data_IF_633126762022
#
_entry.id   IF_633126762022
#
_cell.length_a   1.000
_cell.length_b   1.000
_cell.length_c   1.000
_cell.angle_alpha   90.00
_cell.angle_beta   90.00
_cell.angle_gamma   90.00
#
_symmetry.space_group_name_H-M   'P 1'
#
loop_
_entity.id
_entity.type
_entity.pdbx_description
1 polymer ?
#
# COMPACT_ATOMS: atom_id res chain seq x y z
N UNK A 1 -5.10 14.18 25.29
CA UNK A 1 -4.03 15.84 25.17
C UNK A 1 -3.63 15.75 24.01
N UNK A 2 -3.98 16.74 23.06
CA UNK A 2 -3.16 17.10 21.94
C UNK A 2 -1.92 18.29 21.82
N UNK A 3 -0.95 18.31 21.56
CA UNK A 3 0.26 19.06 21.39
C UNK A 3 0.16 19.58 20.38
N UNK A 4 -0.34 21.33 20.60
CA UNK A 4 -0.25 22.14 19.06
C UNK A 4 0.91 22.96 19.17
N UNK A 5 2.23 22.35 18.32
CA UNK A 5 3.22 23.67 17.96
C UNK A 5 3.50 24.64 16.87
N UNK A 6 3.67 25.63 16.79
CA UNK A 6 3.77 26.82 15.54
C UNK A 6 4.97 27.03 15.41
N UNK A 7 4.91 26.73 13.90
CA UNK A 7 6.04 27.57 13.27
C UNK A 7 5.57 28.06 11.99
N UNK A 8 5.83 29.56 12.05
CA UNK A 8 5.45 30.14 11.20
C UNK A 8 4.23 30.54 11.00
N UNK A 9 3.65 29.99 9.84
CA UNK A 9 1.92 30.31 9.01
C UNK A 9 1.60 28.37 9.25
N UNK A 10 2.35 27.48 10.18
CA UNK A 10 2.21 26.10 9.99
C UNK A 10 1.95 25.88 11.19
N UNK A 11 1.37 24.82 11.29
CA UNK A 11 0.93 24.06 12.74
C UNK A 11 1.30 22.57 12.79
N UNK A 12 1.44 21.79 13.77
CA UNK A 12 1.47 20.31 13.92
C UNK A 12 1.00 20.30 14.81
N UNK A 13 0.03 19.52 14.70
CA UNK A 13 -1.06 18.90 15.95
C UNK A 13 -0.26 17.26 16.68
N UNK A 14 0.10 17.02 17.44
CA UNK A 14 0.83 15.59 17.59
C UNK A 14 -0.04 15.20 18.93
N UNK A 15 -0.22 13.56 19.34
CA UNK A 15 -0.68 12.99 20.81
C UNK A 15 1.24 13.17 21.56
N UNK A 16 1.07 12.93 22.49
CA UNK A 16 2.35 12.71 23.24
C UNK A 16 3.12 12.47 23.20
N UNK A 17 3.55 11.70 22.35
CA UNK A 17 4.38 10.98 21.96
C UNK A 17 5.82 10.48 20.68
N UNK A 18 5.31 11.27 19.19
CA UNK A 18 5.76 11.02 18.39
C UNK A 18 6.42 12.20 17.95
N UNK A 19 8.03 11.67 17.68
CA UNK A 19 9.15 12.90 17.22
C UNK A 19 9.82 12.30 16.10
N UNK A 20 9.32 12.48 14.73
CA UNK A 20 9.56 12.46 13.42
C UNK A 20 8.75 12.04 12.54
N UNK A 21 9.54 11.97 11.04
CA UNK A 21 8.44 11.95 9.79
C UNK A 21 8.00 10.44 10.25
N UNK A 22 6.59 9.72 9.67
CA UNK A 22 6.19 8.65 10.35
C UNK A 22 6.99 7.72 9.08
N UNK A 23 6.59 6.59 9.59
CA UNK A 23 7.72 5.40 8.38
C UNK A 23 6.42 5.02 7.65
N UNK A 24 6.78 5.39 6.00
CA UNK A 24 5.60 5.21 4.91
C UNK A 24 4.95 3.99 5.03
N UNK A 25 5.60 2.49 5.14
CA UNK A 25 4.83 1.42 5.21
C UNK A 25 4.11 1.74 6.92
N UNK A 26 4.13 2.24 7.79
CA UNK A 26 3.01 2.04 9.03
C UNK A 26 2.18 3.25 8.67
N UNK A 27 2.43 4.33 7.50
CA UNK A 27 1.88 5.32 7.73
C UNK A 27 0.11 5.54 7.12
N UNK A 28 -0.94 5.44 7.66
CA UNK A 28 -1.83 5.75 6.84
C UNK A 28 -2.60 7.68 6.73
N UNK A 29 -2.89 7.98 5.55
CA UNK A 29 -2.71 9.47 5.32
C UNK A 29 -4.28 9.48 4.76
N UNK A 30 -4.47 10.65 5.02
CA UNK A 30 -5.42 11.49 4.29
C UNK A 30 -5.13 13.29 4.10
N UNK A 31 -5.13 13.68 2.62
CA UNK A 31 -5.04 14.87 1.89
C UNK A 31 -5.87 16.15 2.62
N UNK A 32 -6.02 16.89 2.96
CA UNK A 32 -7.35 17.08 3.97
C UNK A 32 -6.93 18.94 3.36
N UNK A 33 -8.00 19.66 2.93
CA UNK A 33 -7.86 20.46 2.74
C UNK A 33 -6.89 21.84 3.62
N UNK A 34 -6.04 22.15 3.84
CA UNK A 34 -4.85 22.88 4.24
C UNK A 34 -4.14 21.83 4.93
N UNK A 35 -4.37 20.83 5.32
CA UNK A 35 -3.56 19.90 6.39
C UNK A 35 -3.52 18.52 6.06
N UNK A 36 -2.65 17.90 5.88
CA UNK A 36 -2.06 16.54 6.27
C UNK A 36 -2.55 15.92 7.16
N UNK A 37 -3.47 14.90 7.14
CA UNK A 37 -3.55 13.68 8.27
C UNK A 37 -2.48 12.67 8.60
N UNK A 38 -2.47 12.20 9.64
CA UNK A 38 -1.58 10.88 9.41
C UNK A 38 -1.62 9.96 10.57
N UNK A 39 -1.76 8.87 10.02
CA UNK A 39 -1.77 8.02 11.63
C UNK A 39 -0.54 6.67 11.48
N UNK A 40 -0.44 6.39 12.45
CA UNK A 40 0.80 4.82 12.89
C UNK A 40 -0.64 3.94 12.72
N UNK A 41 -0.68 3.37 11.72
CA UNK A 41 -1.85 2.04 11.11
C UNK A 41 -1.56 1.15 12.57
N UNK A 42 -0.35 1.04 13.38
CA UNK A 42 0.03 0.03 13.89
C UNK A 42 -0.28 0.26 15.18
N UNK A 43 -0.59 1.18 15.36
CA UNK A 43 -1.19 1.51 16.97
C UNK A 43 -2.46 1.98 16.88
N UNK A 44 -3.02 2.11 18.42
CA UNK A 44 -4.08 1.91 18.63
C UNK A 44 -5.00 3.32 18.91
N UNK A 45 -4.38 4.26 18.47
CA UNK A 45 -4.57 5.65 18.30
C UNK A 45 -5.47 6.38 17.65
N UNK A 46 -6.43 6.64 17.85
CA UNK A 46 -7.61 7.11 17.14
C UNK A 46 -7.22 8.22 16.56
N UNK A 47 -7.04 9.31 17.10
CA UNK A 47 -6.97 11.14 16.97
C UNK A 47 -5.23 10.84 15.21
N UNK A 48 -5.43 11.67 14.10
CA UNK A 48 -4.70 11.67 13.62
C UNK A 48 -3.38 12.91 14.39
N UNK A 49 -2.22 12.54 13.77
CA UNK A 49 -1.44 13.75 13.39
C UNK A 49 -2.15 14.48 12.52
N UNK A 50 -1.86 16.01 12.71
CA UNK A 50 -2.01 16.56 12.06
C UNK A 50 -0.59 17.54 11.34
N UNK A 51 -0.56 17.77 10.07
CA UNK A 51 0.00 18.76 9.40
C UNK A 51 -0.27 19.79 8.90
N UNK A 52 -0.87 21.03 9.47
CA UNK A 52 -1.53 22.19 9.53
C UNK A 52 -0.52 23.23 8.37
N UNK A 53 -0.68 23.03 6.86
CA UNK A 53 0.42 24.11 5.87
C UNK A 53 -0.66 25.19 5.55
N UNK A 54 -2.44 25.22 5.41
CA UNK A 54 -2.85 26.42 5.87
C UNK A 54 -3.94 26.34 6.98
N UNK A 55 -3.96 27.28 7.77
CA UNK A 55 -4.34 27.40 8.89
C UNK A 55 -6.06 27.77 8.57
N UNK A 56 -6.27 28.82 7.60
CA UNK A 56 -7.68 29.08 7.03
C UNK A 56 -8.61 28.50 6.66
N UNK A 57 -7.92 27.46 5.57
CA UNK A 57 -8.44 26.13 5.43
C UNK A 57 -8.78 25.43 6.24
N UNK A 58 -7.87 24.94 6.79
CA UNK A 58 -7.91 23.51 7.74
C UNK A 58 -9.16 23.86 8.84
N UNK A 59 -9.55 25.40 9.16
CA UNK A 59 -10.27 25.54 10.01
C UNK A 59 -11.57 25.45 9.78
N UNK A 60 -12.01 25.40 8.23
CA UNK A 60 -13.53 24.62 8.17
C UNK A 60 -13.71 23.83 8.68
N UNK A 61 -12.55 22.46 9.03
CA UNK A 61 -13.41 21.14 8.91
C UNK A 61 -12.11 20.75 10.31
N UNK A 62 -11.43 21.30 10.78
CA UNK A 62 -10.63 20.88 12.07
C UNK A 62 -11.47 20.66 13.18
N UNK A 63 -12.68 21.27 13.40
CA UNK A 63 -13.22 21.30 14.23
C UNK A 63 -14.70 20.12 14.40
N UNK A 64 -14.40 19.15 13.32
CA UNK A 64 -15.21 17.62 12.87
C UNK A 64 -14.12 16.63 13.21
N UNK A 65 -13.17 16.90 13.78
CA UNK A 65 -12.02 15.46 13.48
C UNK A 65 -11.21 15.62 15.05
N UNK A 66 -11.24 17.17 15.20
CA UNK A 66 -10.63 17.47 16.79
C UNK A 66 -11.27 18.06 17.92
N UNK A 67 -12.54 18.75 17.29
CA UNK A 67 -13.05 19.68 18.35
C UNK A 67 -13.06 21.23 18.31
N UNK A 68 -13.76 22.40 18.77
CA UNK A 68 -13.71 23.55 18.51
C UNK A 68 -12.43 23.97 19.25
N UNK A 69 -12.29 23.58 20.53
CA UNK A 69 -11.05 24.50 21.41
C UNK A 69 -9.73 23.83 20.38
N UNK A 70 -9.43 23.06 19.64
CA UNK A 70 -8.19 22.70 18.73
C UNK A 70 -8.01 23.69 17.68
N UNK A 71 -9.52 23.50 16.86
CA UNK A 71 -9.82 24.27 15.91
C UNK A 71 -9.20 25.91 15.73
N UNK A 72 -9.66 26.48 17.16
CA UNK A 72 -9.69 27.88 17.46
C UNK A 72 -8.50 28.08 17.95
N UNK A 73 -6.91 27.25 18.63
CA UNK A 73 -6.30 26.98 18.81
C UNK A 73 -5.38 27.15 17.38
N UNK A 74 -5.39 26.57 16.38
CA UNK A 74 -4.58 26.43 15.37
C UNK A 74 -5.15 27.87 14.95
N UNK A 75 -6.10 28.63 14.34
CA UNK A 75 -6.79 29.54 14.02
C UNK A 75 -6.33 30.84 14.68
N UNK A 76 -5.77 30.92 15.94
CA UNK A 76 -5.30 31.66 17.16
C UNK A 76 -3.63 31.78 16.96
N UNK A 77 -2.86 30.81 16.09
CA UNK A 77 -1.98 30.51 16.21
C UNK A 77 -1.32 30.82 17.47
N UNK A 78 -1.68 29.89 18.53
CA UNK A 78 -1.29 29.71 19.28
C UNK A 78 -0.83 28.84 19.73
N UNK A 79 0.19 28.25 20.52
CA UNK A 79 1.11 26.85 20.92
C UNK A 79 0.27 26.90 22.17
N UNK A 80 -0.52 25.15 22.01
CA UNK A 80 -1.02 25.26 23.18
C UNK A 80 -1.19 23.52 23.96
N UNK A 81 -1.64 23.15 24.82
CA UNK A 81 -1.91 21.56 25.08
C UNK A 81 -3.15 21.79 25.16
N UNK A 82 -4.37 21.69 24.47
CA UNK A 82 -5.74 21.15 24.36
C UNK A 82 -6.23 19.31 24.75
N UNK A 83 -7.21 19.43 25.74
CA UNK A 83 -7.89 18.49 26.06
C UNK A 83 -8.36 17.67 24.59
N UNK A 84 -8.87 16.40 24.27
CA UNK A 84 -9.94 15.93 23.45
C UNK A 84 -11.06 16.18 24.32
N UNK A 85 -11.67 16.19 22.86
CA UNK A 85 -13.26 16.59 23.23
C UNK A 85 -13.83 14.76 23.75
N UNK A 86 -14.57 14.84 25.04
CA UNK A 86 -14.87 13.58 25.62
C UNK A 86 -15.31 12.90 24.80
N UNK A 87 -16.16 13.05 23.76
CA UNK A 87 -17.36 12.38 22.72
C UNK A 87 -16.22 12.33 21.40
N UNK A 88 -16.59 11.59 20.86
CA UNK A 88 -15.56 10.92 19.62
C UNK A 88 -16.38 11.69 18.16
N UNK A 89 -15.66 12.73 18.08
CA UNK A 89 -16.02 13.55 16.69
C UNK A 89 -16.38 12.76 15.87
N UNK A 90 -17.88 13.60 15.07
CA UNK A 90 -18.70 12.42 14.07
C UNK A 90 -17.51 11.78 12.97
N UNK A 91 -16.71 13.06 12.36
CA UNK A 91 -15.96 11.98 11.41
C UNK A 91 -14.82 11.49 11.93
N UNK A 92 -14.31 11.49 12.88
CA UNK A 92 -12.97 10.28 12.80
C UNK A 92 -13.20 9.43 12.81
N UNK A 93 -14.20 8.43 12.99
CA UNK A 93 -13.72 7.25 12.54
C UNK A 93 -13.97 7.07 10.73
N UNK A 94 -14.64 8.06 10.22
CA UNK A 94 -14.31 7.82 8.52
C UNK A 94 -13.36 8.43 8.14
N UNK A 95 -12.87 9.61 8.71
CA UNK A 95 -11.43 9.68 8.08
C UNK A 95 -9.93 8.75 8.39
N UNK A 96 -10.49 8.03 9.70
CA UNK A 96 -9.54 6.62 9.89
C UNK A 96 -9.81 5.88 8.86
N UNK A 97 -10.82 5.08 8.45
CA UNK A 97 -11.41 4.39 7.68
C UNK A 97 -10.63 4.71 6.13
N UNK A 98 -10.84 6.34 5.83
CA UNK A 98 -10.39 6.54 4.59
C UNK A 98 -8.62 5.99 4.62
N UNK A 99 -8.55 6.60 5.95
CA UNK A 99 -6.80 6.20 5.85
C UNK A 99 -6.62 4.91 5.66
N UNK A 100 -6.72 4.09 6.51
CA UNK A 100 -6.93 2.20 6.79
C UNK A 100 -7.17 1.98 4.96
N UNK A 101 -7.71 2.07 4.33
CA UNK A 101 -8.06 1.73 3.13
C UNK A 101 -6.71 1.98 1.94
N UNK A 102 -6.38 3.33 2.07
CA UNK A 102 -5.19 3.83 1.08
C UNK A 102 -4.32 3.50 1.68
N UNK A 103 -3.54 3.25 3.22
CA UNK A 103 -2.63 1.86 3.88
C UNK A 103 -2.82 0.97 3.00
N UNK A 104 -3.40 0.14 3.11
CA UNK A 104 -3.73 -1.30 2.61
C UNK A 104 -4.13 -1.24 0.98
N UNK A 105 -4.33 -0.36 0.05
CA UNK A 105 -4.15 -0.37 -1.33
C UNK A 105 -2.35 0.20 -1.79
N UNK A 106 -1.91 1.00 -0.68
CA UNK A 106 -0.22 1.23 -1.04
C UNK A 106 0.94 0.03 -0.07
N UNK A 107 0.38 -0.33 0.77
CA UNK A 107 1.09 -1.22 2.19
C UNK A 107 0.53 -2.57 2.23
N UNK A 108 -0.26 -3.17 2.08
CA UNK A 108 -0.93 -4.49 2.39
C UNK A 108 0.21 -5.75 2.02
N UNK A 109 0.62 -5.98 3.04
CA UNK A 109 1.85 -6.64 3.18
C UNK A 109 1.57 -8.53 2.92
N UNK A 110 0.55 -8.81 1.74
CA UNK A 110 0.05 -9.96 1.23
C UNK A 110 1.65 -10.99 1.04
N UNK A 111 1.75 -11.57 1.88
CA UNK A 111 2.54 -12.99 2.26
C UNK A 111 2.08 -14.14 2.25
N UNK A 112 2.43 -15.18 1.40
CA UNK A 112 2.05 -16.64 1.66
C UNK A 112 2.99 -17.31 3.38
N UNK A 113 4.13 -16.90 3.35
CA UNK A 113 4.81 -17.21 4.61
C UNK A 113 4.34 -16.63 5.14
N UNK A 114 3.70 -15.61 5.47
CA UNK A 114 2.95 -14.64 7.03
C UNK A 114 1.86 -15.51 6.93
N UNK A 115 1.25 -16.36 6.52
CA UNK A 115 -0.26 -16.41 5.73
C UNK A 115 -1.38 -14.98 5.75
N UNK A 116 -0.56 -14.15 5.24
CA UNK A 116 -1.60 -13.03 4.96
C UNK A 116 -2.03 -13.00 3.44
N UNK A 117 -3.46 -13.03 3.21
CA UNK A 117 -3.97 -13.26 1.53
C UNK A 117 -3.66 -11.69 1.43
N UNK A 118 -3.50 -12.01 -0.63
CA UNK A 118 -4.06 -10.58 -1.06
C UNK A 118 -5.17 -9.94 -1.20
N UNK A 119 -5.51 -8.63 -1.01
CA UNK A 119 -7.05 -7.88 -0.81
C UNK A 119 -7.01 -7.77 -2.52
N UNK A 120 -8.31 -8.19 -2.61
CA UNK A 120 -9.40 -7.42 -4.45
C UNK A 120 -9.19 -6.20 -4.07
N UNK A 121 -7.74 -5.72 -5.16
CA UNK A 121 -7.88 -4.17 -5.37
C UNK A 121 -9.12 -3.26 -5.85
N UNK A 122 -10.19 -4.28 -6.49
CA UNK A 122 -11.58 -3.53 -7.14
C UNK A 122 -12.06 -3.69 -6.05
N UNK A 123 -12.26 -4.72 -4.68
CA UNK A 123 -12.92 -4.10 -3.71
C UNK A 123 -12.67 -3.22 -2.71
N UNK A 124 -11.55 -2.77 -2.32
CA UNK A 124 -10.21 -1.44 -2.05
C UNK A 124 -10.65 -0.28 -2.73
N UNK A 125 -11.03 -0.70 -3.93
CA UNK A 125 -11.26 0.78 -4.84
C UNK A 125 -12.81 1.18 -4.40
N UNK A 126 -13.77 0.14 -4.56
CA UNK A 126 -15.04 0.80 -4.25
C UNK A 126 -14.73 0.78 -3.11
N UNK A 127 -14.92 0.07 -1.78
CA UNK A 127 -14.84 0.97 -0.66
C UNK A 127 -14.25 2.13 -0.39
N UNK A 128 -13.04 2.70 -1.11
CA UNK A 128 -12.54 3.81 -0.89
C UNK A 128 -12.98 4.74 -1.65
N UNK A 129 -13.90 4.44 -2.68
CA UNK A 129 -14.54 5.55 -3.13
C UNK A 129 -15.99 5.86 -2.59
N UNK A 130 -16.52 5.30 -1.88
CA UNK A 130 -17.43 5.40 -0.68
C UNK A 130 -16.98 5.81 0.56
N UNK A 131 -15.55 6.00 0.83
CA UNK A 131 -15.23 6.33 2.01
C UNK A 131 -14.32 8.12 2.06
N UNK A 132 -14.24 8.20 0.69
CA UNK A 132 -13.88 9.25 -0.12
C UNK A 132 -15.15 10.43 -0.27
N UNK A 133 -16.17 9.75 -0.81
CA UNK A 133 -17.59 10.76 -0.74
C UNK A 133 -17.93 11.10 0.43
N UNK A 134 -17.60 10.07 1.71
CA UNK A 134 -18.12 10.94 3.04
C UNK A 134 -17.30 11.63 3.70
N UNK A 135 -16.47 11.93 3.05
CA UNK A 135 -15.25 12.96 3.23
C UNK A 135 -14.98 13.90 2.56
N UNK A 136 -16.04 14.21 1.27
CA UNK A 136 -15.55 14.69 0.29
C UNK A 136 -15.06 16.52 0.60
N UNK A 137 -16.18 16.84 1.34
CA UNK A 137 -16.06 18.77 1.97
C UNK A 137 -14.65 18.47 2.85
N UNK A 138 -14.09 17.85 3.11
CA UNK A 138 -12.70 17.67 4.46
C UNK A 138 -11.33 17.82 3.25
N UNK A 139 -11.69 17.14 1.68
CA UNK A 139 -10.37 16.90 1.12
C UNK A 139 -10.03 18.11 0.46
N UNK A 140 -8.98 18.38 -0.08
CA UNK A 140 -8.35 19.37 -0.88
C UNK A 140 -8.53 19.41 -2.24
N UNK A 141 -8.93 17.78 -2.78
CA UNK A 141 -9.47 17.70 -4.34
C UNK A 141 -10.45 17.60 -4.50
N UNK A 142 -11.13 18.73 -5.16
CA UNK A 142 -12.19 19.07 -5.56
C UNK A 142 -13.01 17.50 -6.92
N UNK A 143 -12.07 17.07 -7.20
CA UNK A 143 -12.33 15.83 -8.16
C UNK A 143 -11.77 14.18 -7.72
N UNK A 144 -11.91 14.18 -6.14
CA UNK A 144 -11.23 13.33 -5.45
C UNK A 144 -12.47 11.97 -5.76
N UNK A 145 -13.62 12.05 -5.65
CA UNK A 145 -15.15 11.19 -5.49
C UNK A 145 -14.66 11.08 -6.79
N UNK A 146 -14.96 11.81 -8.14
CA UNK A 146 -15.28 10.99 -9.59
C UNK A 146 -13.66 10.44 -10.14
N UNK A 147 -12.48 10.76 -9.15
CA UNK A 147 -11.16 9.68 -9.66
C UNK A 147 -11.49 8.26 -8.84
N UNK A 148 -11.98 8.39 -7.44
CA UNK A 148 -12.09 7.39 -6.85
C UNK A 148 -13.64 6.29 -7.26
N UNK A 149 -14.29 6.93 -7.91
CA UNK A 149 -15.34 5.99 -9.06
C UNK A 149 -14.79 5.54 -10.07
N UNK A 150 -14.66 6.10 -10.93
CA UNK A 150 -13.36 5.29 -11.94
C UNK A 150 -12.70 4.43 -11.81
N UNK A 151 -11.98 4.40 -10.60
CA UNK A 151 -11.56 3.41 -10.31
C UNK A 151 -12.32 2.30 -9.38
N UNK A 152 -13.58 2.25 -9.20
CA UNK A 152 -14.26 1.46 -8.13
C UNK A 152 -14.40 0.62 -9.31
N UNK A 153 -15.10 -0.78 -8.58
CA UNK A 153 -15.66 -1.28 -9.86
C UNK A 153 -16.88 -2.66 -8.99
N UNK A 154 -18.09 -1.82 -9.30
CA UNK A 154 -19.77 -2.28 -9.31
C UNK A 154 -19.40 -3.76 -9.67
N UNK A 155 -18.64 -4.08 -10.57
CA UNK A 155 -19.02 -5.76 -11.54
C UNK A 155 -18.13 -7.01 -9.98
N UNK A 156 -17.26 -6.36 -9.51
CA UNK A 156 -17.05 -6.96 -8.57
C UNK A 156 -17.37 -6.75 -7.33
N UNK A 157 -17.83 -6.30 -6.80
CA UNK A 157 -18.79 -5.98 -6.00
C UNK A 157 -20.11 -7.07 -5.87
N UNK A 158 -21.14 -6.64 -6.68
CA UNK A 158 -21.92 -7.47 -7.43
C UNK A 158 -21.65 -9.27 -7.36
N UNK A 159 -19.90 -9.47 -7.52
CA UNK A 159 -19.64 -10.82 -7.33
C UNK A 159 -19.75 -11.20 -5.80
N UNK A 160 -19.15 -10.21 -4.97
CA UNK A 160 -19.10 -10.48 -3.66
C UNK A 160 -20.49 -10.77 -3.15
N UNK A 161 -21.19 -10.31 -3.55
CA UNK A 161 -22.78 -10.40 -3.25
C UNK A 161 -23.07 -12.00 -3.56
N UNK A 162 -22.66 -12.92 -4.17
CA UNK A 162 -23.08 -14.27 -4.44
C UNK A 162 -23.17 -14.90 -3.24
N UNK A 163 -22.03 -14.64 -2.23
CA UNK A 163 -21.57 -15.01 -1.00
C UNK A 163 -22.51 -14.69 0.11
N UNK A 164 -23.29 -15.73 0.52
CA UNK A 164 -24.34 -15.32 1.46
C UNK A 164 -23.71 -14.31 3.10
N UNK A 165 -22.55 -15.02 2.63
CA UNK A 165 -21.62 -14.46 3.88
C UNK A 165 -21.35 -13.29 3.86
N UNK A 166 -21.22 -12.35 3.05
CA UNK A 166 -20.83 -11.01 2.84
C UNK A 166 -22.04 -9.97 1.99
N UNK A 167 -22.69 -11.08 1.50
CA UNK A 167 -24.19 -10.27 0.67
C UNK A 167 -24.97 -8.93 1.01
N UNK A 168 -24.93 -9.11 2.32
CA UNK A 168 -25.51 -7.67 3.01
C UNK A 168 -24.62 -6.58 3.24
N UNK A 169 -23.28 -7.32 3.18
CA UNK A 169 -22.59 -5.62 3.35
C UNK A 169 -22.20 -5.22 1.44
N UNK A 170 -22.23 -6.49 0.51
CA UNK A 170 -22.00 -5.99 -0.94
C UNK A 170 -23.08 -5.46 -1.58
N UNK A 171 -24.43 -5.63 -1.46
CA UNK A 171 -25.55 -4.81 -1.38
C UNK A 171 -25.40 -3.49 -1.27
N UNK A 172 -25.48 -3.50 -0.28
CA UNK A 172 -25.32 -1.96 0.38
C UNK A 172 -24.15 -1.28 -0.07
N UNK A 173 -22.72 -1.84 -0.22
CA UNK A 173 -21.70 -1.22 -0.68
C UNK A 173 -22.41 -1.02 -2.79
N UNK A 174 -22.78 -1.88 -3.38
CA UNK A 174 -23.34 -1.53 -4.76
C UNK A 174 -24.41 -0.83 -4.78
N UNK A 175 -25.35 -0.14 -3.76
CA UNK A 175 -26.42 0.77 -3.52
C UNK A 175 -25.94 2.06 -3.44
N UNK A 176 -24.67 2.14 -2.55
CA UNK A 176 -24.35 3.54 -2.29
C UNK A 176 -23.30 4.05 -3.66
N UNK A 177 -22.30 2.92 -4.31
CA UNK A 177 -21.67 2.84 -5.50
C UNK A 177 -22.53 3.67 -6.43
N UNK A 178 -23.70 2.77 -6.93
CA UNK A 178 -24.84 3.14 -8.02
C UNK A 178 -25.25 4.82 -7.55
N UNK A 179 -25.58 5.16 -6.22
CA UNK A 179 -26.05 6.36 -6.10
C UNK A 179 -24.79 7.54 -6.36
N UNK A 180 -24.21 7.52 -5.75
CA UNK A 180 -22.64 7.87 -5.97
C UNK A 180 -22.27 8.40 -7.90
N UNK A 181 -22.38 7.32 -8.31
CA UNK A 181 -21.92 7.56 -10.21
C UNK A 181 -23.38 7.88 -10.77
N UNK A 182 -24.10 8.13 -10.26
CA UNK A 182 -25.43 8.64 -10.45
C UNK A 182 -25.26 10.52 -10.46
N UNK A 183 -24.95 10.62 -8.95
CA UNK A 183 -25.21 11.77 -8.08
C UNK A 183 -23.88 12.57 -8.88
N UNK A 184 -22.59 12.08 -9.50
CA UNK A 184 -21.45 12.47 -9.86
C UNK A 184 -21.41 12.39 -11.55
N UNK A 185 -22.31 12.03 -11.96
CA UNK A 185 -22.89 11.29 -13.87
C UNK A 185 -21.09 10.57 -14.16
N UNK A 186 -20.71 9.83 -13.34
CA UNK A 186 -19.42 8.70 -13.55
C UNK A 186 -19.84 7.48 -14.03
N UNK A 187 -19.59 6.91 -14.87
CA UNK A 187 -19.96 5.55 -15.53
C UNK A 187 -18.98 4.44 -15.33
N UNK A 188 -19.40 3.66 -13.72
CA UNK A 188 -18.75 2.64 -13.67
C UNK A 188 -18.60 1.58 -14.40
N UNK A 189 -17.11 0.81 -14.28
CA UNK A 189 -16.38 -0.55 -15.02
C UNK A 189 -16.13 0.21 -16.81
N UNK A 190 -16.20 1.32 -16.79
CA UNK A 190 -16.03 1.70 -18.34
C UNK A 190 -14.91 1.66 -19.02
N UNK A 191 -13.24 1.36 -18.28
CA UNK A 191 -12.52 1.26 -18.73
C UNK A 191 -11.74 0.23 -18.52
N UNK A 192 -12.28 -0.93 -18.36
CA UNK A 192 -12.08 -2.41 -17.59
C UNK A 192 -11.80 -2.97 -19.28
N UNK A 193 -12.65 -2.98 -20.67
CA UNK A 193 -12.45 -3.81 -21.86
C UNK A 193 -11.74 -3.82 -22.95
N UNK A 194 -10.37 -3.76 -22.05
CA UNK A 194 -9.04 -4.14 -23.20
C UNK A 194 -7.95 -4.69 -22.37
N UNK A 195 -7.89 -6.11 -22.94
CA UNK A 195 -6.13 -6.55 -23.18
C UNK A 195 -5.89 -8.05 -22.56
N UNK A 196 -6.01 -8.79 -23.35
CA UNK A 196 -5.83 -10.44 -23.56
C UNK A 196 -4.16 -10.28 -24.21
N UNK A 197 -3.60 -11.57 -23.78
CA UNK A 197 -2.06 -12.28 -24.15
C UNK A 197 -0.90 -12.13 -23.93
N UNK A 198 0.07 -12.84 -23.77
CA UNK A 198 0.16 -14.24 -23.39
C UNK A 198 2.06 -14.45 -23.44
N UNK A 199 2.19 -16.25 -23.66
CA UNK A 199 2.76 -16.46 -22.64
C UNK A 199 4.51 -16.83 -23.22
N UNK A 200 5.36 -17.08 -22.32
CA UNK A 200 6.36 -17.73 -22.63
C UNK A 200 7.58 -18.63 -21.33
N UNK A 201 8.19 -19.80 -21.81
CA UNK A 201 8.49 -20.74 -20.88
C UNK A 201 9.71 -19.89 -20.40
N UNK A 202 9.95 -20.73 -19.31
CA UNK A 202 11.57 -20.57 -18.74
C UNK A 202 12.01 -22.01 -18.46
N UNK A 203 12.94 -22.46 -18.86
CA UNK A 203 13.79 -24.09 -18.45
C UNK A 203 14.54 -24.14 -17.25
N UNK A 204 13.99 -25.03 -16.62
CA UNK A 204 14.87 -25.32 -15.47
C UNK A 204 16.46 -26.33 -15.53
N UNK A 205 17.51 -26.11 -15.61
CA UNK A 205 18.54 -26.60 -15.29
C UNK A 205 19.39 -26.69 -13.80
N UNK A 206 19.70 -27.48 -13.56
CA UNK A 206 20.37 -28.07 -11.97
C UNK A 206 21.75 -27.52 -12.19
N UNK A 207 22.19 -26.22 -11.69
CA UNK A 207 23.77 -26.00 -11.90
C UNK A 207 24.53 -25.97 -10.33
N UNK A 208 25.25 -26.24 -10.67
CA UNK A 208 26.94 -25.92 -9.44
C UNK A 208 26.61 -24.10 -9.22
N UNK A 209 26.14 -23.75 -8.14
CA UNK A 209 26.07 -22.25 -7.53
C UNK A 209 27.62 -21.90 -7.43
N UNK A 210 28.52 -20.69 -8.03
CA UNK A 210 29.74 -20.11 -7.53
C UNK A 210 29.37 -19.28 -6.48
N UNK A 211 28.60 -18.57 -6.39
CA UNK A 211 27.98 -17.38 -4.96
C UNK A 211 26.51 -17.24 -5.09
N UNK A 212 26.21 -17.00 -4.09
CA UNK A 212 24.91 -17.28 -3.71
C UNK A 212 24.22 -16.42 -3.15
N UNK A 213 23.32 -15.45 -2.67
CA UNK A 213 23.18 -14.86 -1.54
C UNK A 213 21.63 -14.11 -2.05
N UNK A 214 20.86 -13.60 -0.73
CA UNK A 214 19.48 -13.28 -0.51
C UNK A 214 19.63 -11.69 -0.47
N UNK A 215 18.91 -10.48 -1.25
CA UNK A 215 18.60 -8.90 -0.44
C UNK A 215 17.22 -8.97 -0.04
N UNK A 216 17.11 -7.81 1.02
CA UNK A 216 15.73 -7.48 1.39
C UNK A 216 15.21 -6.81 0.32
N UNK A 217 13.94 -6.72 0.41
CA UNK A 217 13.52 -5.91 -0.51
C UNK A 217 12.36 -4.52 -0.11
N UNK A 218 12.82 -3.61 -0.64
CA UNK A 218 12.28 -2.12 -0.86
C UNK A 218 10.99 -2.20 -0.71
N UNK A 219 10.05 -2.27 -0.09
CA UNK A 219 8.22 -2.35 -0.56
C UNK A 219 8.09 -1.04 -1.20
N UNK A 220 8.64 0.38 -1.00
CA UNK A 220 8.47 1.47 -1.53
C UNK A 220 9.22 1.52 -3.11
N UNK A 221 9.30 0.56 -4.06
CA UNK A 221 10.07 0.42 -5.38
C UNK A 221 9.10 -0.88 -5.91
N UNK A 222 8.28 -1.31 -5.18
CA UNK A 222 6.83 -2.12 -6.00
C UNK A 222 5.55 -1.55 -5.45
N UNK A 223 4.83 -2.03 -6.64
CA UNK A 223 3.37 -2.14 -5.78
C UNK A 223 3.01 -2.93 -4.82
N UNK A 224 2.71 -2.41 -4.07
CA UNK A 224 2.03 -3.62 -2.32
C UNK A 224 1.50 -5.01 -3.65
N UNK A 225 1.56 -5.85 -2.70
CA UNK A 225 0.96 -7.13 -3.31
C UNK A 225 1.53 -7.72 -4.57
N UNK A 226 2.74 -6.99 -5.21
CA UNK A 226 3.32 -7.63 -6.20
C UNK A 226 4.48 -8.78 -5.95
N UNK A 227 5.19 -8.56 -5.04
CA UNK A 227 5.72 -9.31 -4.44
C UNK A 227 5.10 -10.22 -3.08
N UNK A 228 6.01 -11.32 -2.29
CA UNK A 228 5.59 -11.72 -1.59
C UNK A 228 6.41 -10.81 -0.23
N UNK A 229 5.61 -10.33 1.10
CA UNK A 229 6.24 -9.33 1.80
C UNK A 229 6.76 -9.08 3.22
N UNK A 230 7.60 -11.13 2.79
CA UNK A 230 8.40 -11.61 3.83
C UNK A 230 9.15 -12.23 3.08
N UNK A 231 9.41 -12.02 1.73
CA UNK A 231 10.05 -12.67 0.64
C UNK A 231 11.34 -11.93 0.66
N UNK A 232 12.71 -12.79 0.30
CA UNK A 232 13.88 -12.03 -0.13
C UNK A 232 14.36 -12.20 -1.63
N UNK A 233 14.96 -11.26 -2.27
CA UNK A 233 15.28 -11.25 -3.50
C UNK A 233 16.92 -12.34 -3.66
N UNK A 234 16.20 -13.51 -4.04
CA UNK A 234 17.18 -14.26 -3.65
C UNK A 234 18.31 -14.26 -5.14
N UNK A 235 19.84 -14.63 -5.31
CA UNK A 235 20.64 -14.97 -6.17
C UNK A 235 21.37 -15.88 -6.48
N UNK A 236 21.73 -16.20 -7.78
CA UNK A 236 22.82 -16.94 -8.03
C UNK A 236 23.75 -16.88 -9.45
N UNK A 237 24.94 -17.25 -9.08
CA UNK A 237 26.22 -17.00 -9.43
C UNK A 237 26.46 -18.06 -10.09
N UNK A 238 26.49 -18.77 -11.30
CA UNK A 238 26.79 -20.12 -11.71
C UNK A 238 27.56 -19.89 -13.28
N UNK A 239 28.29 -20.94 -13.53
CA UNK A 239 28.77 -21.17 -14.93
C UNK A 239 27.30 -22.24 -16.01
N UNK A 240 27.25 -21.30 -17.00
CA UNK A 240 26.37 -22.30 -18.22
C UNK A 240 27.25 -21.87 -19.49
N UNK A 241 27.08 -23.07 -19.98
CA UNK A 241 27.78 -22.81 -21.54
C UNK A 241 29.01 -22.08 -21.36
N UNK A 242 30.06 -21.85 -20.78
CA UNK A 242 31.16 -21.56 -20.42
C UNK A 242 31.30 -20.24 -20.28
N UNK A 243 29.94 -20.13 -20.14
CA UNK A 243 29.26 -18.28 -19.51
C UNK A 243 29.07 -17.85 -18.30
N UNK A 244 29.18 -16.62 -17.68
CA UNK A 244 29.31 -16.51 -16.27
C UNK A 244 27.43 -15.94 -15.91
N UNK A 245 26.57 -16.68 -15.43
CA UNK A 245 25.03 -16.30 -15.86
C UNK A 245 25.03 -16.07 -13.92
N UNK A 246 23.83 -14.74 -14.12
CA UNK A 246 23.61 -14.47 -12.89
C UNK A 246 22.11 -15.43 -12.95
N UNK A 247 21.42 -15.64 -11.97
CA UNK A 247 19.87 -16.11 -12.34
C UNK A 247 19.31 -15.38 -11.01
N UNK A 248 18.13 -14.72 -10.96
CA UNK A 248 17.52 -13.81 -9.89
C UNK A 248 16.33 -14.64 -9.71
N UNK A 249 16.09 -14.62 -8.22
CA UNK A 249 14.13 -15.83 -8.07
C UNK A 249 13.79 -14.62 -6.93
N UNK A 250 12.77 -14.29 -6.69
CA UNK A 250 11.68 -13.33 -6.12
C UNK A 250 10.59 -14.00 -5.77
N UNK A 251 10.19 -14.31 -4.63
CA UNK A 251 8.65 -14.63 -4.30
C UNK A 251 7.79 -13.71 -4.83
N UNK A 252 7.14 -14.07 -5.46
CA UNK A 252 5.63 -13.45 -6.06
C UNK A 252 4.71 -13.49 -4.43
N UNK A 253 3.76 -12.26 -4.68
CA UNK A 253 2.75 -12.34 -3.16
C UNK A 253 1.56 -13.27 -4.04
N UNK A 254 1.27 -13.79 -2.50
CA UNK A 254 -0.32 -14.76 -3.46
C UNK A 254 -1.01 -14.51 -4.01
N UNK A 255 -1.70 -15.00 -4.47
CA UNK A 255 -2.70 -14.57 -5.66
C UNK A 255 -3.85 -14.24 -4.82
N UNK A 256 -4.49 -13.27 -4.99
CA UNK A 256 -6.05 -12.68 -4.89
C UNK A 256 -6.88 -14.00 -5.24
N UNK A 257 -8.13 -14.60 -4.60
CA UNK A 257 -8.26 -15.67 -4.62
C UNK A 257 -10.12 -15.16 -4.88
N UNK A 258 -10.17 -14.12 -4.71
CA UNK A 258 -11.47 -13.32 -4.80
C UNK A 258 -11.97 -12.07 -4.21
N UNK A 259 -13.04 -11.40 -4.71
CA UNK A 259 -13.51 -11.45 -6.59
C UNK A 259 -12.49 -10.66 -7.57
N UNK A 260 -12.89 -11.65 -8.62
CA UNK A 260 -11.51 -11.13 -9.84
C UNK A 260 -11.82 -11.32 -11.04
N UNK A 261 -12.68 -10.02 -11.32
CA UNK A 261 -12.57 -9.64 -12.66
C UNK A 261 -11.13 -9.36 -13.76
N UNK A 262 -10.32 -8.76 -13.06
CA UNK A 262 -9.37 -8.60 -14.51
C UNK A 262 -7.96 -8.49 -13.77
N UNK A 263 -6.89 -9.26 -14.14
CA UNK A 263 -5.19 -9.22 -14.05
C UNK A 263 -4.82 -8.08 -13.93
N UNK A 264 -4.32 -7.56 -12.12
CA UNK A 264 -4.15 -6.24 -12.07
C UNK A 264 -2.78 -6.03 -13.13
N UNK A 265 -2.84 -5.05 -13.46
CA UNK A 265 -1.65 -4.08 -14.36
C UNK A 265 -0.42 -4.88 -14.37
N UNK A 266 0.25 -5.42 -15.62
CA UNK A 266 1.45 -6.56 -15.12
C UNK A 266 2.52 -5.83 -14.76
N UNK A 267 3.12 -6.05 -13.92
CA UNK A 267 4.49 -5.42 -13.40
C UNK A 267 5.55 -5.80 -13.84
N UNK A 268 6.05 -4.39 -14.05
CA UNK A 268 7.58 -4.82 -14.97
C UNK A 268 8.71 -4.40 -14.15
N UNK A 269 9.04 -5.62 -13.78
CA UNK A 269 10.06 -5.60 -12.67
C UNK A 269 11.64 -6.18 -13.13
N UNK A 270 12.27 -5.00 -12.70
CA UNK A 270 13.80 -5.59 -13.15
C UNK A 270 14.81 -5.12 -11.65
N UNK A 271 15.38 -6.33 -11.33
CA UNK A 271 16.32 -6.49 -10.68
C UNK A 271 17.98 -5.71 -11.50
N UNK A 272 18.78 -5.42 -10.23
CA UNK A 272 19.44 -4.64 -10.58
C UNK A 272 20.65 -5.50 -9.09
N UNK A 273 21.37 -6.01 -10.19
CA UNK A 273 22.72 -6.94 -9.19
C UNK A 273 23.89 -6.30 -9.61
N UNK A 274 24.72 -5.68 -7.85
CA UNK A 274 26.34 -5.23 -8.12
C UNK A 274 26.10 -3.78 -7.81
N UNK A 275 27.44 -2.59 -7.64
CA UNK A 275 27.52 -1.10 -7.46
C UNK A 275 26.69 -0.71 -8.76
N UNK A 276 26.63 0.85 -8.66
CA UNK A 276 26.07 1.35 -10.15
C UNK A 276 26.87 1.26 -10.96
N UNK A 277 28.55 1.37 -10.97
CA UNK A 277 29.37 1.06 -11.95
C UNK A 277 29.91 0.00 -12.89
N UNK A 278 29.02 -1.33 -12.26
CA UNK A 278 28.70 -2.54 -12.79
C UNK A 278 27.31 -3.04 -12.84
N UNK A 279 26.49 -2.22 -12.48
CA UNK A 279 25.29 -2.86 -11.78
C UNK A 279 24.68 -3.33 -13.63
N UNK A 280 24.06 -4.84 -13.29
CA UNK A 280 23.45 -5.40 -14.24
C UNK A 280 22.19 -5.05 -13.85
N UNK A 281 21.36 -5.06 -14.95
CA UNK A 281 19.78 -5.40 -14.94
C UNK A 281 19.43 -6.73 -15.31
N UNK A 282 18.32 -7.16 -14.54
CA UNK A 282 17.62 -8.50 -14.94
C UNK A 282 16.68 -8.22 -15.15
N UNK A 283 15.72 -8.26 -16.13
CA UNK A 283 14.43 -8.13 -16.69
C UNK A 283 13.45 -9.14 -15.71
N UNK A 284 12.67 -9.41 -14.83
CA UNK A 284 12.14 -10.63 -14.51
C UNK A 284 10.60 -10.75 -15.00
N UNK A 285 9.94 -11.99 -14.66
CA UNK A 285 8.99 -12.32 -15.50
C UNK A 285 8.29 -13.41 -14.40
N UNK A 286 7.31 -13.32 -14.52
CA UNK A 286 6.11 -13.93 -13.49
C UNK A 286 6.56 -15.92 -14.21
N UNK A 287 6.96 -16.35 -13.05
CA UNK A 287 6.68 -18.12 -13.49
C UNK A 287 6.04 -18.60 -12.21
N UNK A 288 4.84 -18.85 -12.11
CA UNK A 288 4.23 -19.70 -10.93
C UNK A 288 3.84 -18.23 -9.89
N UNK A 289 4.70 -18.65 -8.77
CA UNK A 289 4.60 -18.00 -7.40
C UNK A 289 5.86 -17.33 -7.00
N UNK A 290 6.76 -17.16 -8.87
CA UNK A 290 8.02 -16.20 -8.39
C UNK A 290 7.97 -15.17 -9.87
N UNK A 291 8.99 -14.15 -9.14
CA UNK A 291 9.66 -13.63 -10.63
C UNK A 291 11.19 -13.81 -10.93
N UNK A 292 11.12 -14.30 -11.93
CA UNK A 292 12.70 -15.05 -12.59
C UNK A 292 13.36 -14.12 -13.43
N UNK A 293 14.60 -14.17 -13.49
CA UNK A 293 14.91 -13.38 -14.77
C UNK A 293 16.29 -13.74 -14.41
N UNK A 294 17.88 -14.23 -15.93
CA UNK A 294 18.82 -14.48 -16.02
C UNK A 294 19.25 -13.27 -16.35
N UNK A 295 20.42 -13.21 -16.42
CA UNK A 295 21.48 -12.01 -16.97
C UNK A 295 22.65 -12.72 -16.97
N UNK A 296 23.81 -12.35 -18.30
CA UNK A 296 25.08 -12.64 -18.32
C UNK A 296 25.93 -12.02 -17.34
N UNK A 297 26.83 -12.09 -16.89
CA UNK A 297 27.51 -11.49 -15.85
C UNK A 297 29.13 -11.44 -16.28
N UNK A 298 29.97 -10.15 -16.75
CA UNK A 298 31.14 -10.21 -16.98
C UNK A 298 31.97 -11.09 -15.52
N UNK A 299 33.16 -12.02 -16.09
CA UNK A 299 33.49 -12.74 -14.94
C UNK A 299 34.23 -11.74 -14.10
N UNK A 300 34.82 -10.84 -13.99
CA UNK A 300 34.68 -9.92 -12.65
C UNK A 300 33.88 -9.43 -12.05
N UNK A 301 32.75 -9.82 -12.08
CA UNK A 301 31.83 -9.84 -11.10
C UNK A 301 31.86 -10.58 -10.13
N UNK A 302 32.80 -12.19 -10.12
CA UNK A 302 33.05 -12.70 -8.92
C UNK A 302 34.20 -12.74 -8.21
N UNK A 303 34.64 -11.44 -8.81
CA UNK A 303 35.60 -10.63 -7.54
C UNK A 303 35.56 -9.85 -6.96
N UNK A 304 34.39 -9.32 -7.32
CA UNK A 304 33.31 -8.06 -6.20
C UNK A 304 33.66 -8.37 -4.96
N UNK A 305 33.68 -7.80 -4.16
CA UNK A 305 33.70 -8.09 -2.26
C UNK A 305 32.31 -7.81 -1.99
N UNK A 306 31.91 -9.16 -1.10
CA UNK A 306 30.46 -9.64 -0.66
C UNK A 306 29.63 -8.56 -0.59
N UNK A 307 29.99 -7.25 0.14
CA UNK A 307 29.16 -6.35 0.16
C UNK A 307 28.43 -5.39 -0.67
N UNK A 308 29.20 -5.90 -1.50
CA UNK A 308 29.08 -4.96 -2.99
C UNK A 308 28.23 -6.01 -4.02
N UNK A 309 27.79 -7.22 -3.33
CA UNK A 309 27.18 -8.10 -4.15
C UNK A 309 25.45 -7.95 -3.61
N UNK A 310 24.99 -6.88 -3.47
CA UNK A 310 23.45 -6.76 -3.47
C UNK A 310 22.40 -6.54 -4.75
N UNK A 311 21.35 -7.02 -4.65
CA UNK A 311 20.05 -7.30 -5.18
C UNK A 311 19.29 -6.28 -4.89
N UNK A 312 18.87 -5.40 -5.91
CA UNK A 312 17.45 -4.36 -5.58
C UNK A 312 16.66 -5.08 -6.61
N UNK A 313 15.72 -4.86 -6.29
CA UNK A 313 14.50 -4.88 -7.44
C UNK A 313 13.22 -3.64 -7.34
N UNK A 314 12.80 -3.50 -8.55
CA UNK A 314 11.86 -2.30 -8.38
C UNK A 314 10.82 -2.38 -9.92
N UNK A 315 9.65 -1.92 -9.89
CA UNK A 315 8.84 -1.64 -11.31
C UNK A 315 9.28 -0.40 -11.79
N UNK A 316 9.26 -0.76 -12.87
CA UNK A 316 9.89 0.84 -13.74
C UNK A 316 8.94 1.74 -13.64
N UNK A 317 7.71 1.24 -13.85
CA UNK A 317 6.62 2.44 -13.84
C UNK A 317 6.11 3.13 -12.47
N UNK A 318 6.77 2.54 -11.91
CA UNK A 318 7.10 3.56 -10.39
C UNK A 318 8.17 4.21 -10.17
N UNK A 319 9.16 3.58 -10.12
CA UNK A 319 10.82 4.00 -9.54
C UNK A 319 11.47 3.93 -11.16
N UNK A 320 12.23 4.83 -11.45
CA UNK A 320 13.39 4.77 -12.73
C UNK A 320 14.66 4.58 -12.25
N UNK A 321 15.07 4.75 -10.86
CA UNK A 321 16.01 4.32 -10.38
C UNK A 321 16.13 4.22 -8.98
N UNK A 322 16.89 3.07 -8.90
CA UNK A 322 16.57 2.19 -7.23
C UNK A 322 16.84 3.69 -6.10
N UNK A 323 15.50 3.76 -5.35
CA UNK A 323 15.69 4.76 -4.18
C UNK A 323 16.79 4.53 -3.30
N UNK A 324 17.16 5.46 -2.61
CA UNK A 324 18.07 5.27 -1.44
C UNK A 324 17.49 4.94 -0.17
N UNK A 325 16.18 4.89 -0.08
CA UNK A 325 15.48 4.65 0.77
C UNK A 325 16.06 2.97 0.89
N UNK A 326 16.59 2.39 2.17
CA UNK A 326 16.49 1.33 2.41
C UNK A 326 15.26 0.57 2.69
N UNK A 327 15.46 -0.80 2.55
CA UNK A 327 14.74 -1.90 2.95
C UNK A 327 13.84 -1.28 4.68
N UNK A 328 12.53 -1.51 4.97
CA UNK A 328 11.79 -1.17 6.35
C UNK A 328 12.50 -2.16 7.05
N UNK A 329 12.99 -1.70 8.83
CA UNK A 329 13.92 -2.10 9.46
C UNK A 329 12.80 -3.19 9.61
N UNK A 330 13.89 -4.71 10.55
CA UNK A 330 12.95 -5.79 10.67
C UNK A 330 11.80 -5.53 11.71
N UNK A 331 11.90 -4.75 12.24
CA UNK A 331 10.97 -3.98 13.64
C UNK A 331 9.48 -3.28 12.95
N UNK A 332 10.03 -2.75 11.90
CA UNK A 332 9.07 -2.19 11.03
C UNK A 332 8.27 -2.95 10.11
N UNK A 333 8.58 -4.13 9.73
CA UNK A 333 8.34 -4.82 9.05
C UNK A 333 7.32 -5.87 10.15
N UNK A 334 7.99 -6.31 11.14
CA UNK A 334 7.36 -7.22 12.14
C UNK A 334 5.88 -6.38 12.73
N UNK A 335 6.07 -5.44 12.99
CA UNK A 335 4.67 -5.06 13.17
C UNK A 335 3.68 -4.56 11.86
N UNK A 336 4.02 -3.95 10.81
CA UNK A 336 3.28 -3.86 9.77
C UNK A 336 2.63 -5.72 9.62
N UNK A 337 3.35 -6.33 9.31
CA UNK A 337 2.87 -7.64 9.48
C UNK A 337 1.75 -8.54 10.42
N UNK A 338 2.17 -7.96 11.86
CA UNK A 338 1.13 -8.56 13.11
C UNK A 338 -0.20 -7.59 12.70
N UNK A 339 -0.13 -6.15 12.28
CA UNK A 339 -1.06 -5.23 12.01
C UNK A 339 -1.86 -6.11 10.92
N UNK A 340 -1.51 -6.59 10.19
CA UNK A 340 -2.23 -7.09 9.20
C UNK A 340 -2.84 -8.08 9.62
N UNK A 341 -2.10 -8.79 10.48
CA UNK A 341 -3.03 -10.41 10.58
C UNK A 341 -4.35 -9.99 11.83
N UNK A 342 -4.10 -8.97 12.86
CA UNK A 342 -5.04 -8.58 13.58
C UNK A 342 -6.35 -7.82 12.53
N UNK A 343 -5.77 -7.01 11.57
CA UNK A 343 -6.82 -6.55 10.73
C UNK A 343 -7.71 -7.70 10.12
N UNK A 344 -7.10 -8.81 9.90
CA UNK A 344 -8.17 -10.36 9.05
C UNK A 344 -8.90 -11.18 10.02
N UNK A 345 -8.62 -10.56 11.46
CA UNK A 345 -9.71 -11.18 12.91
C UNK A 345 -10.22 -10.47 13.22
N UNK A 346 -10.56 -9.14 12.75
CA UNK A 346 -11.36 -7.94 13.48
C UNK A 346 -12.54 -8.05 12.85
N UNK A 347 -13.48 -7.85 13.66
CA UNK A 347 -15.11 -7.54 13.02
C UNK A 347 -15.36 -6.23 12.44
N UNK A 348 -14.53 -5.72 12.47
CA UNK A 348 -14.67 -4.15 12.14
C UNK A 348 -13.98 -4.13 10.67
N UNK A 349 -13.31 -5.05 10.26
CA UNK A 349 -12.57 -5.19 8.96
C UNK A 349 -13.31 -4.54 7.72
N UNK A 350 -12.55 -4.11 6.74
CA UNK A 350 -13.04 -3.50 5.46
C UNK A 350 -13.77 -5.21 4.70
N UNK A 351 -14.68 -5.26 4.00
CA UNK A 351 -15.17 -6.15 2.82
C UNK A 351 -14.13 -6.86 2.28
N UNK A 352 -13.21 -5.94 2.08
CA UNK A 352 -11.77 -6.77 0.85
C UNK A 352 -11.31 -7.56 2.06
N UNK A 353 -10.62 -7.03 3.17
CA UNK A 353 -9.95 -7.55 4.41
C UNK A 353 -10.34 -8.68 5.06
N UNK A 354 -12.43 -8.87 4.84
CA UNK A 354 -12.51 -10.10 5.25
C UNK A 354 -12.98 -10.95 4.12
N UNK A 355 -13.19 -10.80 2.91
CA UNK A 355 -12.95 -11.53 1.81
C UNK A 355 -11.94 -12.73 1.60
N UNK A 356 -10.69 -11.52 1.55
CA UNK A 356 -9.49 -12.03 1.73
C UNK A 356 -9.02 -13.05 3.02
N UNK A 357 -9.86 -12.73 4.11
CA UNK A 357 -9.20 -13.46 5.44
C UNK A 357 -9.66 -15.03 4.86
N UNK A 358 -11.39 -14.68 4.86
CA UNK A 358 -12.39 -16.11 4.63
C UNK A 358 -11.53 -17.28 3.45
N UNK A 359 -10.95 -16.07 2.01
CA UNK A 359 -10.34 -17.14 0.99
C UNK A 359 -9.10 -17.91 1.50
N UNK A 360 -8.27 -17.13 2.20
CA UNK A 360 -7.13 -17.66 3.37
C UNK A 360 -7.18 -18.66 4.24
N UNK A 361 -8.79 -18.93 4.47
CA UNK A 361 -9.34 -19.91 5.04
C UNK A 361 -8.61 -19.78 7.51
N UNK A 362 -8.61 -18.48 7.16
CA UNK A 362 -8.69 -16.97 8.54
C UNK A 362 -10.20 -16.99 8.80
N UNK A 363 -10.49 -18.00 9.81
CA UNK A 363 -12.17 -17.75 10.58
C UNK A 363 -11.96 -17.16 11.61
#
# INVERSE_FOLDING_TARGET
MIRIEISGDRARLTGAETTGWPEPATTGLVEARGALLSWDVTSSTAFPHAHVHDRDAAAGWLWEIYGDDIADAVLANTPAQVALPPDEPGLLPAALRLARLNWAAAWWPASAQAAIPALSRELLAAETAVATAALEHLLDDEDCVERALDAASLTAVEALAEHAEFAAGAIELAEELRSLAEDYGVELDAARVSGQVGWALAAGGTHQAAATGTSALNWSDVPAQTLDAMGGAGWTIGRRDGETVLSVSVPAAPAVEFPHHEPPLTPVLLARFGPARLGVEVPLRRVENRFTGEAVLPVTALLLPTAERTLSVRDTRITAEPTAVLAPAEEVRAAVIDHARSRLADATASLAERAAARAGGIS
#
